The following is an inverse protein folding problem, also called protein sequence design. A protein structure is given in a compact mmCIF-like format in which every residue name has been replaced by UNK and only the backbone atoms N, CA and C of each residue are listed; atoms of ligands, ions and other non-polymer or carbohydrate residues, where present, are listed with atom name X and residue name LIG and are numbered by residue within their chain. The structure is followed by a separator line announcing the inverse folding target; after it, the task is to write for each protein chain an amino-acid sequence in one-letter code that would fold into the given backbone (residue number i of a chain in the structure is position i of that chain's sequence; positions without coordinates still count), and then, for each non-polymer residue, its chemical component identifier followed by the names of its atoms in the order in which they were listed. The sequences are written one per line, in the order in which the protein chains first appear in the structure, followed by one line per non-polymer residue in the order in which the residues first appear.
data_IF_390653018824
#
_entry.id   IF_390653018824
#
_cell.length_a   1.000
_cell.length_b   1.000
_cell.length_c   1.000
_cell.angle_alpha   90.00
_cell.angle_beta   90.00
_cell.angle_gamma   90.00
#
_symmetry.space_group_name_H-M   'P 1'
#
loop_
_entity.id
_entity.type
_entity.pdbx_description
1 polymer ?
#
# COMPACT_ATOMS: atom_id res chain seq x y z
N UNK A 1 -3.04 -0.40 -4.37
CA UNK A 1 -2.39 -0.43 -3.35
C UNK A 1 -4.34 -0.08 -2.63
N UNK A 2 -4.82 0.59 -3.06
CA UNK A 2 -5.83 1.53 -2.68
C UNK A 2 -7.33 0.10 -1.88
N UNK A 3 -7.08 -0.46 -2.98
CA UNK A 3 -8.44 -1.87 -2.79
C UNK A 3 -8.15 -2.60 -2.05
N UNK A 4 -6.63 -2.86 -1.54
CA UNK A 4 -5.86 -4.27 -1.14
C UNK A 4 -5.98 -3.67 0.78
N UNK A 5 -5.59 -2.16 0.36
CA UNK A 5 -5.37 -1.67 1.52
C UNK A 5 -7.04 -1.31 2.50
N UNK A 6 -8.11 -0.86 1.87
CA UNK A 6 -9.20 -0.75 2.22
C UNK A 6 -10.38 -1.46 2.53
N UNK A 7 -9.70 -2.88 1.80
CA UNK A 7 -10.67 -3.82 1.48
C UNK A 7 -12.29 -3.52 0.86
N UNK A 8 -12.46 -2.59 0.29
CA UNK A 8 -13.40 -1.27 -0.34
C UNK A 8 -14.29 -2.03 -1.60
N UNK A 9 -15.64 -1.91 -1.62
CA UNK A 9 -16.17 -2.57 -3.52
C UNK A 9 -15.46 -1.32 -4.24
N UNK A 10 -15.18 -1.79 -5.37
CA UNK A 10 -14.82 -1.04 -6.12
C UNK A 10 -15.59 0.61 -6.71
N UNK A 11 -17.25 0.50 -6.45
CA UNK A 11 -17.83 1.61 -6.95
C UNK A 11 -17.71 2.35 -5.25
N UNK A 12 -17.56 2.14 -4.44
CA UNK A 12 -17.00 3.02 -3.68
C UNK A 12 -15.80 3.72 -3.45
N UNK A 13 -14.84 3.02 -4.07
CA UNK A 13 -13.69 3.51 -4.27
C UNK A 13 -13.74 4.36 -5.15
N UNK A 14 -14.05 4.31 -6.66
CA UNK A 14 -14.39 4.86 -7.11
C UNK A 14 -15.51 6.29 -7.40
N UNK A 15 -16.49 6.16 -6.24
CA UNK A 15 -17.20 6.97 -5.81
C UNK A 15 -15.78 8.64 -5.22
N UNK A 16 -15.06 8.22 -4.50
CA UNK A 16 -14.28 9.26 -3.72
C UNK A 16 -13.95 10.35 -4.48
N UNK A 17 -14.06 11.62 -3.72
CA UNK A 17 -13.74 13.03 -3.96
C UNK A 17 -12.46 13.02 -3.62
N UNK A 18 -11.42 14.02 -4.23
CA UNK A 18 -10.17 14.43 -3.09
C UNK A 18 -10.56 15.09 -1.85
N UNK A 19 -11.63 15.95 -1.73
CA UNK A 19 -11.51 15.95 0.06
C UNK A 19 -12.19 14.78 0.62
N UNK A 20 -12.70 13.88 0.05
CA UNK A 20 -12.78 12.62 0.73
C UNK A 20 -11.86 11.90 1.86
N UNK A 21 -10.48 12.25 0.91
CA UNK A 21 -9.26 11.88 1.78
C UNK A 21 -8.75 12.95 2.92
N UNK A 22 -8.55 12.53 4.06
CA UNK A 22 -8.30 13.15 4.80
C UNK A 22 -6.39 12.39 5.89
N UNK A 23 -5.50 13.01 5.67
CA UNK A 23 -4.62 12.80 6.17
C UNK A 23 -4.24 13.07 7.23
N UNK A 24 -3.80 11.50 8.52
CA UNK A 24 -3.22 12.12 9.44
C UNK A 24 -1.59 11.78 10.01
N UNK A 25 -1.32 11.76 11.24
CA UNK A 25 -0.07 11.37 11.78
C UNK A 25 -0.14 9.82 11.82
N UNK A 26 -1.37 9.36 11.40
CA UNK A 26 -0.94 7.61 11.33
C UNK A 26 -1.02 6.95 9.68
N UNK A 27 -1.70 7.43 8.98
CA UNK A 27 -1.63 7.62 7.67
C UNK A 27 -2.55 8.31 7.16
N UNK A 28 -4.13 8.04 6.37
CA UNK A 28 -5.30 8.47 6.12
C UNK A 28 -6.88 8.25 6.27
N UNK A 29 -7.31 8.94 6.33
CA UNK A 29 -8.66 8.29 6.30
C UNK A 29 -9.63 8.39 4.99
N UNK A 30 -10.73 7.73 4.77
CA UNK A 30 -11.25 8.05 3.91
C UNK A 30 -12.73 7.70 4.04
N UNK A 31 -13.59 8.15 3.70
CA UNK A 31 -15.11 7.92 3.79
C UNK A 31 -15.91 7.55 2.79
N UNK A 32 -16.17 5.66 2.89
CA UNK A 32 -17.07 6.04 1.64
C UNK A 32 -18.61 5.54 1.78
N UNK A 33 -18.98 5.78 0.96
CA UNK A 33 -20.68 5.48 0.95
C UNK A 33 -21.08 4.37 0.44
N UNK A 34 -21.68 3.60 0.98
CA UNK A 34 -22.19 2.08 0.25
C UNK A 34 -23.65 1.84 0.34
N UNK A 35 -23.96 0.25 0.29
CA UNK A 35 -25.22 -0.12 0.41
C UNK A 35 -25.45 -0.04 1.52
N UNK A 36 -24.71 -0.32 2.41
CA UNK A 36 -25.10 -0.41 4.03
C UNK A 36 -25.19 0.57 4.46
N UNK A 37 -24.35 1.83 4.36
CA UNK A 37 -24.71 3.26 5.02
C UNK A 37 -23.00 3.92 4.75
N UNK A 38 -22.54 5.06 5.35
CA UNK A 38 -21.23 5.47 5.15
C UNK A 38 -20.29 4.97 6.56
N UNK A 39 -19.06 4.73 5.85
CA UNK A 39 -17.90 4.05 6.93
C UNK A 39 -16.77 4.83 7.56
N UNK A 40 -15.83 4.81 7.93
CA UNK A 40 -14.55 5.37 7.76
C UNK A 40 -13.94 4.28 7.59
N UNK A 41 -13.01 4.40 7.00
CA UNK A 41 -11.85 3.70 7.02
C UNK A 41 -10.54 3.86 6.86
N UNK A 42 -9.65 3.42 7.47
CA UNK A 42 -8.14 4.21 7.81
C UNK A 42 -7.49 2.82 6.94
N UNK A 43 -6.61 3.84 6.35
CA UNK A 43 -5.80 3.61 5.21
C UNK A 43 -4.19 4.06 5.94
N UNK A 44 -3.58 3.03 5.31
CA UNK A 44 -1.89 2.12 5.74
C UNK A 44 -0.79 2.28 4.66
N UNK A 45 -1.25 1.41 3.94
CA UNK A 45 -0.26 0.64 3.21
C UNK A 45 -0.50 1.69 1.32
N UNK A 46 -1.59 2.21 1.45
CA UNK A 46 -1.76 2.77 -0.22
C UNK A 46 -0.92 4.61 0.38
N UNK A 47 -0.87 4.63 1.60
CA UNK A 47 -0.82 5.98 2.14
C UNK A 47 0.12 6.75 1.09
N UNK A 48 1.34 6.50 1.04
CA UNK A 48 2.89 6.81 0.08
C UNK A 48 2.04 7.25 -1.02
N UNK A 49 1.72 5.76 -1.45
CA UNK A 49 0.96 6.38 -3.44
C UNK A 49 -0.40 7.23 -3.45
N UNK A 50 -1.15 6.89 -2.09
CA UNK A 50 -1.92 8.24 -2.41
C UNK A 50 -2.04 10.00 -2.31
N UNK A 51 -0.26 10.16 -1.24
CA UNK A 51 -0.03 11.28 -1.68
C UNK A 51 0.67 11.84 -2.62
N UNK A 52 1.53 10.76 -2.84
CA UNK A 52 1.93 11.00 -4.60
C UNK A 52 1.06 11.44 -5.98
N UNK A 53 0.22 10.77 -5.42
CA UNK A 53 -1.10 11.33 -6.99
C UNK A 53 -2.09 12.26 -6.95
N UNK A 54 -2.30 12.75 -5.39
CA UNK A 54 -2.82 13.92 -4.73
C UNK A 54 -2.14 15.18 -5.22
N UNK A 55 -1.00 14.47 -5.23
CA UNK A 55 0.19 16.03 -5.61
C UNK A 55 0.72 16.23 -6.89
N UNK A 56 0.31 15.31 -7.64
CA UNK A 56 0.43 15.32 -9.86
C UNK A 56 -1.19 15.58 -10.00
N UNK A 57 -2.40 15.27 -9.09
CA UNK A 57 -3.67 15.09 -9.75
C UNK A 57 -3.76 16.29 -10.91
N UNK A 58 -4.70 16.10 -11.87
CA UNK A 58 -4.89 17.57 -12.72
C UNK A 58 -5.69 18.49 -12.37
N UNK A 59 -6.74 18.08 -11.19
CA UNK A 59 -7.79 19.02 -10.76
C UNK A 59 -7.41 19.06 -9.42
N UNK A 60 -6.43 18.63 -8.69
CA UNK A 60 -6.18 19.09 -6.82
C UNK A 60 -6.28 20.03 -6.52
N UNK A 61 -6.52 20.98 -6.66
CA UNK A 61 -7.36 21.96 -6.17
C UNK A 61 -9.11 22.07 -6.13
N UNK A 62 -9.59 21.19 -6.52
CA UNK A 62 -10.82 20.97 -6.67
C UNK A 62 -11.13 19.67 -5.27
N UNK A 63 -11.83 19.97 -4.42
CA UNK A 63 -11.69 18.95 -3.23
C UNK A 63 -12.73 17.94 -3.97
N UNK A 64 -14.07 18.72 -4.65
CA UNK A 64 -15.58 18.34 -5.40
C UNK A 64 -14.55 17.01 -6.47
N UNK A 65 -13.62 17.34 -7.18
CA UNK A 65 -13.14 16.74 -8.18
C UNK A 65 -13.37 15.28 -7.65
N UNK A 66 -13.23 14.00 -9.02
CA UNK A 66 -13.37 12.58 -9.09
C UNK A 66 -11.79 12.02 -8.22
N UNK A 67 -11.12 11.71 -6.76
CA UNK A 67 -10.40 10.83 -6.86
C UNK A 67 -9.16 10.24 -8.12
N UNK A 68 -9.77 9.70 -8.34
CA UNK A 68 -9.34 8.84 -9.79
C UNK A 68 -10.09 8.81 -11.03
N UNK A 69 -9.17 9.73 -12.25
CA UNK A 69 -9.39 10.51 -13.32
C UNK A 69 -8.77 9.60 -14.56
N UNK A 70 -9.90 9.69 -15.34
CA UNK A 70 -9.08 9.66 -16.92
C UNK A 70 -7.98 10.13 -16.79
N UNK A 71 -7.21 9.84 -17.61
CA UNK A 71 -5.30 10.62 -18.19
C UNK A 71 -6.17 11.17 -19.41
N UNK A 72 -7.02 10.25 -20.43
CA UNK A 72 -7.05 10.46 -21.78
C UNK A 72 -8.87 12.09 -21.60
N UNK A 73 -8.54 12.77 -21.95
CA UNK A 73 -9.18 14.05 -21.47
C UNK A 73 -10.30 14.13 -23.07
N UNK A 74 -11.20 13.55 -23.38
CA UNK A 74 -12.17 13.19 -24.51
C UNK A 74 -13.25 14.30 -24.35
N UNK A 75 -12.92 15.34 -24.86
CA UNK A 75 -13.86 17.01 -24.93
C UNK A 75 -13.04 17.67 -23.68
N UNK A 76 -11.63 17.85 -23.59
CA UNK A 76 -10.96 18.44 -22.61
C UNK A 76 -10.97 18.90 -21.41
N UNK A 77 -11.65 17.67 -20.45
CA UNK A 77 -11.26 17.63 -19.27
C UNK A 77 -11.20 15.83 -18.87
N UNK A 78 -10.87 15.89 -17.43
CA UNK A 78 -10.61 14.33 -17.26
C UNK A 78 -11.80 13.70 -16.62
N UNK A 79 -11.91 12.80 -16.68
CA UNK A 79 -13.22 12.57 -16.02
C UNK A 79 -13.17 11.31 -15.63
N UNK A 80 -14.30 10.92 -14.52
CA UNK A 80 -13.83 10.10 -13.19
C UNK A 80 -13.78 8.37 -14.11
N UNK A 81 -12.94 8.25 -12.95
CA UNK A 81 -12.53 6.64 -13.63
C UNK A 81 -13.53 5.43 -13.77
N UNK A 82 -13.69 4.52 -14.53
CA UNK A 82 -14.73 3.82 -14.79
C UNK A 82 -14.10 2.80 -14.45
N UNK A 83 -15.04 1.65 -13.69
CA UNK A 83 -15.04 0.08 -13.42
C UNK A 83 -14.38 -0.92 -14.32
N UNK A 84 -14.86 -0.73 -15.74
CA UNK A 84 -14.49 -1.36 -16.53
C UNK A 84 -12.92 -1.00 -16.71
N UNK A 85 -12.71 0.16 -16.56
CA UNK A 85 -10.73 0.28 -17.01
C UNK A 85 -10.23 -0.19 -15.47
N UNK A 86 -10.87 0.09 -14.52
CA UNK A 86 -9.85 -1.26 -13.14
C UNK A 86 -9.93 -2.24 -13.77
N UNK A 87 -10.82 -3.34 -14.30
CA UNK A 87 -10.91 -4.46 -14.57
C UNK A 87 -9.97 -4.50 -15.41
N UNK A 88 -9.80 -4.17 -16.42
CA UNK A 88 -9.16 -4.09 -17.85
C UNK A 88 -7.64 -4.18 -17.18
N UNK A 89 -6.93 -3.05 -15.84
CA UNK A 89 -6.03 -2.94 -15.36
C UNK A 89 -5.33 -4.37 -14.73
N UNK A 90 -6.34 -4.35 -14.41
CA UNK A 90 -6.11 -5.80 -13.36
C UNK A 90 -5.86 -6.92 -13.95
N UNK A 91 -6.48 -7.16 -14.97
CA UNK A 91 -6.65 -8.16 -15.98
C UNK A 91 -5.19 -8.43 -16.61
N UNK A 92 -4.68 -6.89 -17.29
CA UNK A 92 -3.29 -7.06 -17.69
C UNK A 92 -2.40 -6.88 -16.44
N UNK A 93 -2.26 -6.64 -15.55
CA UNK A 93 -1.19 -6.87 -14.38
C UNK A 93 -1.22 -8.11 -13.44
N UNK A 94 -2.08 -8.93 -14.13
CA UNK A 94 -2.13 -10.20 -13.71
C UNK A 94 -1.96 -11.28 -14.86
N UNK A 95 -1.40 -10.91 -16.13
CA UNK A 95 -1.18 -11.18 -17.31
C UNK A 95 0.04 -11.31 -16.77
N UNK A 96 0.94 -9.98 -16.70
CA UNK A 96 2.23 -9.78 -16.60
C UNK A 96 2.51 -10.50 -15.53
N UNK A 97 1.82 -10.63 -13.92
CA UNK A 97 2.08 -11.41 -12.74
C UNK A 97 2.37 -12.88 -13.34
N UNK A 98 1.92 -13.45 -14.49
CA UNK A 98 1.93 -14.77 -14.72
C UNK A 98 0.88 -15.40 -13.61
N UNK A 99 -0.32 -14.88 -13.30
CA UNK A 99 -1.36 -15.08 -12.46
C UNK A 99 -2.38 -16.10 -13.41
N UNK A 100 -2.79 -17.46 -12.89
CA UNK A 100 -4.07 -17.93 -13.36
C UNK A 100 -5.07 -17.94 -12.90
N UNK A 101 -5.01 -17.65 -12.04
CA UNK A 101 -6.64 -17.08 -10.93
C UNK A 101 -7.44 -16.19 -11.83
N UNK A 102 -8.09 -15.62 -11.62
CA UNK A 102 -9.35 -14.58 -11.90
C UNK A 102 -8.69 -13.29 -11.06
N UNK A 103 -7.87 -12.36 -11.51
CA UNK A 103 -7.66 -10.92 -10.81
C UNK A 103 -9.09 -10.19 -11.40
N UNK A 104 -9.68 -9.49 -10.70
CA UNK A 104 -11.15 -9.18 -10.79
C UNK A 104 -10.96 -7.97 -8.92
N UNK A 105 -11.72 -6.90 -8.93
CA UNK A 105 -12.25 -6.28 -7.62
C UNK A 105 -12.76 -6.58 -7.11
N UNK A 106 -13.48 -7.27 -6.91
CA UNK A 106 -13.86 -8.50 -6.07
C UNK A 106 -12.82 -9.16 -5.41
N UNK A 107 -12.61 -10.48 -6.19
CA UNK A 107 -11.02 -10.73 -6.25
C UNK A 107 -10.37 -10.41 -4.84
N UNK A 108 -9.54 -8.91 -5.51
CA UNK A 108 -8.92 -8.29 -4.40
C UNK A 108 -9.16 -8.36 -3.14
N UNK A 109 -10.51 -7.60 -2.91
CA UNK A 109 -11.09 -7.47 -1.47
C UNK A 109 -11.53 -8.77 -1.21
N UNK A 110 -12.24 -10.07 -1.55
CA UNK A 110 -11.70 -10.76 -0.89
C UNK A 110 -10.40 -11.79 -0.52
N UNK A 111 -9.69 -11.42 -1.11
CA UNK A 111 -8.23 -11.63 -0.72
C UNK A 111 -7.55 -10.91 0.70
N UNK A 112 -8.29 -9.64 0.82
CA UNK A 112 -7.80 -8.78 1.62
C UNK A 112 -8.35 -9.19 3.26
N UNK A 113 -10.13 -9.41 2.91
CA UNK A 113 -10.69 -9.77 3.69
C UNK A 113 -10.35 -10.89 4.41
N UNK A 114 -10.16 -11.87 3.82
CA UNK A 114 -9.26 -13.26 4.33
C UNK A 114 -7.73 -12.76 5.17
N UNK A 115 -6.99 -11.88 4.59
CA UNK A 115 -5.81 -11.68 5.11
C UNK A 115 -6.11 -10.98 5.90
N UNK A 116 -7.16 -9.76 6.30
CA UNK A 116 -7.80 -9.46 7.95
C UNK A 116 -8.59 -9.96 8.83
N UNK A 117 -8.63 -11.17 7.94
CA UNK A 117 -9.55 -12.43 9.31
C UNK A 117 -7.94 -13.17 10.37
N UNK A 118 -7.75 -13.60 9.21
CA UNK A 118 -6.45 -14.41 9.56
C UNK A 118 -5.04 -13.84 10.63
N UNK A 119 -4.87 -12.46 10.02
CA UNK A 119 -3.95 -11.33 10.36
C UNK A 119 -2.62 -12.38 9.10
N UNK A 120 -1.46 -12.21 9.93
CA UNK A 120 -0.12 -12.30 9.24
C UNK A 120 1.15 -12.13 10.02
N UNK A 121 1.30 -13.09 11.34
CA UNK A 121 2.68 -13.36 11.92
C UNK A 121 2.65 -11.79 12.75
N UNK A 122 2.65 -10.25 12.30
CA UNK A 122 3.02 -9.43 12.70
C UNK A 122 1.36 -9.05 13.54
N UNK A 123 0.69 -8.89 12.65
CA UNK A 123 -0.64 -8.43 13.33
C UNK A 123 -2.16 -9.22 13.62
N UNK A 124 -2.70 -9.08 14.96
CA UNK A 124 -3.55 -9.88 15.24
C UNK A 124 -5.27 -9.69 14.25
N UNK A 125 -5.72 -11.13 13.50
CA UNK A 125 -6.71 -11.16 12.84
C UNK A 125 -8.10 -10.67 13.49
N UNK A 126 -8.34 -10.29 13.03
CA UNK A 126 -9.61 -9.32 12.72
C UNK A 126 -10.73 -10.47 13.19
N UNK A 127 -11.72 -9.93 14.34
CA UNK A 127 -12.73 -10.61 14.85
C UNK A 127 -14.30 -10.55 13.59
N UNK A 128 -14.94 -11.14 13.91
CA UNK A 128 -16.29 -11.50 12.87
C UNK A 128 -16.80 -9.93 13.00
N UNK A 129 -17.03 -8.99 14.54
CA UNK A 129 -17.43 -7.91 14.45
C UNK A 129 -16.68 -6.46 13.69
N UNK A 130 -15.61 -6.65 14.22
CA UNK A 130 -14.64 -5.61 13.20
C UNK A 130 -14.68 -5.71 11.59
N UNK A 131 -14.48 -7.08 11.23
CA UNK A 131 -14.60 -7.36 9.92
C UNK A 131 -15.69 -6.88 9.79
N UNK A 132 -17.04 -7.12 10.09
CA UNK A 132 -18.20 -6.49 9.35
C UNK A 132 -18.17 -5.23 9.18
N UNK A 133 -17.65 -4.53 10.56
CA UNK A 133 -17.53 -2.99 10.22
C UNK A 133 -16.49 -2.57 9.04
N UNK A 134 -15.60 -3.03 9.07
CA UNK A 134 -14.26 -2.81 7.96
C UNK A 134 -15.35 -3.52 6.64
N UNK A 135 -15.70 -4.05 6.30
CA UNK A 135 -15.94 -4.86 5.41
C UNK A 135 -17.52 -4.13 4.31
N UNK A 136 -18.26 -2.82 5.85
CA UNK A 136 -20.05 -2.67 5.54
C UNK A 136 -20.45 -3.54 5.16
N UNK A 137 -20.78 -4.63 5.96
CA UNK A 137 -21.86 -5.82 6.07
C UNK A 137 -22.77 -5.32 7.02
N UNK A 138 -24.32 -5.52 6.71
CA UNK A 138 -25.28 -5.76 7.83
C UNK A 138 -24.96 -6.49 8.73
N UNK A 139 -25.50 -6.54 9.71
CA UNK A 139 -25.70 -6.94 10.98
C UNK A 139 -25.79 -8.24 11.45
N UNK A 140 -26.70 -8.65 9.75
CA UNK A 140 -27.46 -9.94 9.77
C UNK A 140 -26.65 -10.51 8.31
N UNK A 141 -25.89 -10.35 8.41
CA UNK A 141 -25.06 -11.01 6.78
C UNK A 141 -24.36 -12.41 7.31
N UNK A 142 -24.97 -13.21 6.33
CA UNK A 142 -23.91 -14.37 5.88
C UNK A 142 -22.71 -14.39 6.08
N UNK A 143 -21.89 -12.93 5.38
CA UNK A 143 -20.82 -12.62 4.32
C UNK A 143 -19.66 -13.25 5.58
N UNK A 144 -19.40 -12.86 6.76
CA UNK A 144 -18.41 -13.03 7.60
C UNK A 144 -18.05 -14.54 7.74
N UNK A 145 -18.62 -15.31 7.74
CA UNK A 145 -18.82 -16.97 7.78
C UNK A 145 -17.82 -17.45 6.61
N UNK A 146 -17.74 -17.36 5.23
CA UNK A 146 -16.45 -17.15 4.26
C UNK A 146 -15.26 -16.91 4.84
N UNK A 147 -14.90 -16.32 6.25
CA UNK A 147 -13.84 -15.87 6.26
C UNK A 147 -13.30 -16.31 7.79
N UNK A 148 -14.43 -16.40 8.45
CA UNK A 148 -14.16 -16.65 10.31
C UNK A 148 -14.27 -17.94 10.07
N UNK A 149 -13.74 -18.76 10.04
CA UNK A 149 -13.56 -20.52 10.36
C UNK A 149 -12.84 -20.57 11.73
N UNK A 150 -13.37 -20.40 13.17
CA UNK A 150 -12.92 -20.91 14.28
C UNK A 150 -12.68 -22.19 14.40
N UNK A 151 -12.22 -23.18 14.30
CA UNK A 151 -11.96 -24.63 14.98
C UNK A 151 -12.22 -24.74 16.47
N UNK A 152 -12.86 -25.58 17.27
CA UNK A 152 -12.39 -25.83 18.78
C UNK A 152 -10.79 -25.46 19.09
N UNK A 153 -10.14 -26.04 17.98
CA UNK A 153 -8.05 -25.97 18.59
C UNK A 153 -7.94 -24.75 18.37
N UNK A 154 -8.47 -23.56 17.52
CA UNK A 154 -8.30 -22.29 17.86
C UNK A 154 -8.44 -22.18 19.31
N UNK A 155 -9.74 -22.29 19.65
CA UNK A 155 -10.61 -21.39 20.76
C UNK A 155 -9.21 -21.61 21.66
N UNK A 156 -9.62 -23.13 21.69
CA UNK A 156 -8.70 -23.42 23.24
C UNK A 156 -7.03 -23.07 23.00
N UNK A 157 -6.35 -23.07 22.23
CA UNK A 157 -5.24 -22.06 21.83
C UNK A 157 -5.44 -20.49 22.25
N UNK A 158 -6.44 -20.14 21.59
CA UNK A 158 -6.15 -18.76 22.26
C UNK A 158 -6.69 -18.61 23.70
N UNK A 159 -7.28 -19.67 24.34
CA UNK A 159 -7.59 -19.59 25.95
C UNK A 159 -6.22 -19.70 26.60
N UNK A 160 -5.89 -20.80 26.13
CA UNK A 160 -4.35 -20.96 26.65
C UNK A 160 -3.50 -20.04 26.97
N UNK A 161 -2.96 -19.04 25.53
CA UNK A 161 -2.76 -18.05 25.51
C UNK A 161 -3.24 -16.57 26.18
N UNK A 162 -4.54 -16.35 26.54
CA UNK A 162 -4.56 -15.45 27.01
C UNK A 162 -4.71 -16.11 28.89
N UNK A 163 -4.63 -17.16 29.03
CA UNK A 163 -4.21 -17.44 30.26
C UNK A 163 -2.45 -17.46 30.37
N UNK A 164 -1.80 -17.30 29.28
CA UNK A 164 -0.51 -17.04 29.41
C UNK A 164 0.41 -18.51 29.38
N UNK A 165 -0.37 -19.05 29.51
CA UNK A 165 0.41 -20.97 29.30
C UNK A 165 1.27 -21.04 27.90
N UNK A 166 0.63 -20.37 27.15
CA UNK A 166 1.58 -20.70 25.39
C UNK A 166 1.60 -19.46 25.16
N UNK A 167 2.46 -19.15 24.56
CA UNK A 167 2.87 -18.36 23.20
C UNK A 167 2.30 -18.42 21.66
N UNK A 168 1.35 -17.37 21.45
CA UNK A 168 1.34 -17.95 19.67
C UNK A 168 2.01 -17.71 19.28
N UNK A 169 2.65 -18.42 18.71
CA UNK A 169 3.85 -17.85 17.06
C UNK A 169 2.94 -17.89 15.76
N UNK A 170 2.68 -16.48 15.56
CA UNK A 170 2.01 -16.48 14.30
C UNK A 170 3.17 -16.85 12.80
N UNK A 171 2.84 -17.45 12.46
CA UNK A 171 3.57 -17.67 10.93
C UNK A 171 3.86 -16.54 10.68
N UNK A 172 4.64 -16.05 10.13
CA UNK A 172 4.85 -14.65 9.08
C UNK A 172 5.22 -14.99 8.03
N UNK A 173 4.22 -13.96 7.14
CA UNK A 173 4.16 -14.27 6.09
C UNK A 173 5.51 -13.55 5.43
N UNK A 174 6.08 -14.10 4.73
CA UNK A 174 6.95 -13.53 3.94
C UNK A 174 7.52 -11.95 3.11
N UNK A 175 6.07 -11.67 2.79
CA UNK A 175 5.74 -11.11 2.02
C UNK A 175 4.71 -9.54 2.94
N UNK A 176 5.49 -8.24 2.97
CA UNK A 176 5.24 -7.23 3.80
C UNK A 176 4.56 -6.05 2.61
N UNK A 177 3.18 -5.81 2.85
CA UNK A 177 2.64 -4.81 1.69
C UNK A 177 2.90 -3.36 2.67
N UNK A 178 3.54 -3.27 3.65
CA UNK A 178 3.83 -2.46 4.54
C UNK A 178 3.93 -1.19 3.84
N UNK A 179 4.22 0.15 4.27
CA UNK A 179 5.12 1.48 4.11
C UNK A 179 6.14 0.99 4.45
N UNK A 180 7.48 1.13 4.01
CA UNK A 180 8.75 0.77 4.70
C UNK A 180 9.14 2.23 5.06
N UNK A 181 9.24 2.44 6.76
CA UNK A 181 10.04 3.39 7.31
C UNK A 181 11.49 3.92 6.53
N UNK A 182 11.77 5.06 6.22
CA UNK A 182 12.99 5.33 6.02
C UNK A 182 14.00 5.37 6.93
N UNK A 183 15.31 4.92 7.32
CA UNK A 183 16.09 4.83 8.14
C UNK A 183 16.92 6.13 8.53
N UNK A 184 16.96 6.81 7.76
CA UNK A 184 17.37 8.19 7.75
C UNK A 184 16.33 9.60 8.48
N UNK A 185 15.33 9.74 7.28
CA UNK A 185 13.95 10.56 7.70
C UNK A 185 13.13 10.24 8.08
N UNK A 186 13.07 9.39 8.53
CA UNK A 186 11.90 8.27 8.92
C UNK A 186 10.38 8.80 8.59
N UNK A 187 10.39 9.17 7.27
CA UNK A 187 9.02 9.20 6.21
C UNK A 187 8.66 8.12 5.75
N UNK A 188 7.17 7.73 5.37
CA UNK A 188 6.98 6.13 5.38
C UNK A 188 6.88 6.71 3.63
N UNK A 189 7.13 5.18 3.28
CA UNK A 189 7.83 5.37 1.66
C UNK A 189 7.04 4.25 1.47
N UNK A 190 6.11 3.82 -0.23
CA UNK A 190 5.64 2.57 -0.47
C UNK A 190 6.46 1.59 -0.52
N UNK A 191 6.00 0.21 -0.55
CA UNK A 191 6.73 -1.00 0.08
C UNK A 191 7.87 -1.69 -1.48
N UNK A 192 7.41 -1.02 -2.05
CA UNK A 192 8.37 -1.18 -3.45
C UNK A 192 9.24 0.24 -3.84
N UNK A 193 9.14 1.01 -3.05
CA UNK A 193 10.12 2.72 -3.31
C UNK A 193 11.35 1.69 -2.83
N UNK A 194 12.30 2.33 -4.20
CA UNK A 194 13.80 1.83 -4.23
C UNK A 194 14.61 3.21 -3.63
N UNK A 195 13.82 4.28 -3.46
CA UNK A 195 14.79 5.53 -2.83
C UNK A 195 13.39 5.97 -1.78
N UNK A 196 14.11 6.88 -0.78
CA UNK A 196 13.38 8.01 -0.22
C UNK A 196 12.69 9.14 -0.78
N UNK A 197 11.58 9.08 -1.03
CA UNK A 197 10.55 10.34 -1.56
C UNK A 197 10.75 11.85 -0.76
N UNK A 198 11.67 11.82 0.28
CA UNK A 198 11.85 12.87 0.96
C UNK A 198 13.59 13.32 0.60
N UNK A 199 14.05 12.47 1.02
CA UNK A 199 15.92 12.45 1.57
C UNK A 199 16.76 11.42 0.42
N UNK A 200 15.81 10.95 -0.30
CA UNK A 200 16.93 10.37 -1.30
C UNK A 200 17.43 9.22 -0.97
N UNK A 201 17.44 8.52 0.49
CA UNK A 201 18.14 7.33 0.84
C UNK A 201 17.82 5.88 -0.16
N UNK A 202 19.13 5.42 0.01
CA UNK A 202 18.18 3.73 -0.69
C UNK A 202 17.45 3.20 0.45
N UNK A 203 16.47 2.69 -0.28
CA UNK A 203 15.61 1.94 0.84
C UNK A 203 15.51 0.19 0.54
N UNK A 204 16.39 -0.30 -0.53
CA UNK A 204 15.92 -1.48 -0.98
C UNK A 204 17.74 -2.17 -0.70
N UNK A 205 18.36 -3.04 -0.51
CA UNK A 205 19.25 -3.81 -0.27
C UNK A 205 19.91 -3.74 -1.10
N UNK A 206 19.52 -4.87 -2.24
CA UNK A 206 20.20 -4.79 -3.35
C UNK A 206 20.68 -3.30 -4.23
N UNK A 207 19.68 -2.73 -4.32
CA UNK A 207 20.42 -1.32 -5.14
C UNK A 207 21.18 -0.41 -4.40
N UNK A 208 21.13 -0.69 -3.27
CA UNK A 208 22.52 -0.22 -2.27
C UNK A 208 24.14 -0.78 -2.80
N UNK A 209 23.57 -2.24 -2.78
CA UNK A 209 24.95 -3.07 -3.11
C UNK A 209 25.44 -2.48 -4.91
N UNK A 210 24.42 -2.58 -5.49
CA UNK A 210 24.66 -2.12 -7.06
C UNK A 210 25.55 -0.70 -7.03
N UNK A 211 24.91 0.02 -6.29
CA UNK A 211 25.17 1.77 -6.34
C UNK A 211 26.73 1.45 -5.73
N UNK A 212 27.19 1.10 -4.88
CA UNK A 212 28.42 0.71 -3.69
C UNK A 212 29.38 -0.03 -4.70
N UNK A 213 28.90 -0.94 -5.76
CA UNK A 213 29.69 -1.80 -6.90
C UNK A 213 29.99 -1.27 -7.74
N UNK A 214 29.09 0.46 -8.22
CA UNK A 214 29.60 1.15 -9.35
C UNK A 214 30.27 2.19 -8.90
N UNK A 215 30.61 2.42 -7.46
CA UNK A 215 31.07 3.87 -7.03
C UNK A 215 32.54 3.04 -6.94
N UNK A 216 32.59 1.75 -6.50
CA UNK A 216 33.70 1.39 -6.53
C UNK A 216 34.69 1.16 -7.56
N UNK A 217 34.14 0.76 -8.82
CA UNK A 217 34.32 0.84 -10.22
C UNK A 217 34.70 2.15 -10.92
N UNK A 218 34.36 2.86 -10.54
CA UNK A 218 33.94 4.70 -10.73
C UNK A 218 35.62 4.83 -9.94
N UNK A 219 35.60 4.25 -8.64
CA UNK A 219 36.84 4.93 -7.66
C UNK A 219 37.88 4.14 -8.69
N UNK A 220 38.16 2.67 -9.42
CA UNK A 220 39.38 2.36 -9.89
C UNK A 220 39.71 3.05 -10.99
N UNK A 221 38.97 3.72 -11.82
CA UNK A 221 39.10 4.48 -12.92
C UNK A 221 40.12 5.44 -12.65
N UNK A 222 41.45 5.32 -13.89
CA UNK A 222 42.06 6.59 -13.62
C UNK A 222 41.38 7.85 -14.10
N UNK A 223 40.28 7.80 -14.75
CA UNK A 223 39.96 8.98 -15.25
C UNK A 223 38.99 9.67 -14.32
N UNK A 224 38.86 8.99 -13.44
CA UNK A 224 38.18 9.65 -11.90
C UNK A 224 38.75 9.69 -11.12
N UNK A 225 40.43 9.32 -11.07
CA UNK A 225 41.01 10.19 -10.01
C UNK A 225 41.61 11.49 -10.55
N UNK A 226 42.12 11.12 -11.86
CA UNK A 226 42.60 12.15 -12.54
C UNK A 226 41.80 13.53 -12.30
N UNK A 227 39.98 13.46 -12.44
CA UNK A 227 39.23 14.55 -12.08
C UNK A 227 39.07 14.74 -10.85
N UNK A 228 39.11 14.00 -10.05
CA UNK A 228 39.36 14.69 -8.34
C UNK A 228 40.85 14.99 -8.29
N UNK A 229 41.73 14.89 -8.64
CA UNK A 229 42.96 15.38 -8.35
C UNK A 229 42.58 17.06 -9.04
N UNK A 230 42.18 16.73 -10.15
CA UNK A 230 41.99 18.19 -10.64
C UNK A 230 41.27 18.87 -9.74
N UNK A 231 40.22 18.71 -9.35
CA UNK A 231 38.83 19.76 -8.49
C UNK A 231 39.81 19.62 -6.61
N UNK A 232 40.34 18.98 -6.66
CA UNK A 232 41.13 19.09 -4.97
C UNK A 232 42.28 20.57 -5.43
N UNK A 233 43.08 20.16 -6.87
CA UNK A 233 44.18 21.67 -7.39
C UNK A 233 42.98 22.76 -7.29
N UNK A 234 41.68 22.54 -7.62
CA UNK A 234 41.14 23.59 -8.13
C UNK A 234 40.46 24.59 -6.38
N UNK A 235 40.48 23.58 -5.67
CA UNK A 235 40.21 23.78 -4.49
C UNK A 235 40.74 24.39 -3.46
N UNK A 236 42.09 24.30 -3.90
CA UNK A 236 43.49 24.64 -3.10
C UNK A 236 43.74 23.54 -1.90
N UNK A 237 42.66 22.62 -1.83
CA UNK A 237 43.34 20.97 -0.73
C UNK A 237 44.81 20.49 -1.10
N UNK A 238 45.32 21.06 -0.45
CA UNK A 238 46.71 20.54 -0.82
C UNK A 238 46.86 18.93 -0.45
N UNK A 239 47.90 17.93 -1.39
CA UNK A 239 47.21 16.42 -1.20
C UNK A 239 48.45 16.21 0.05
#
# INVERSE_FOLDING_TARGET
MLMWDSGGRINELLSLNIGHVQFDRYGAIVIVHGKTGMRRLRLISSVPDLQTWINMHPLRADAQAPLFVTTRCYGGRPRRLDMRTVENKLTHVARAAHITKPVHPHAVRHARLTDLARGNGSRPGLNEMELRLVAGWERNSAMPEVYVHLSGADVERKVLANAGIIEIETPQSEIKLEPARCPRCKTMNAHYATYCSQCSQVLMEKTALTIDESIEVAKASSDYQDLLNRLKSDLGMRT
#
